data_IF_974940647804
#
_entry.id   IF_974940647804
#
_cell.length_a   1.000
_cell.length_b   1.000
_cell.length_c   1.000
_cell.angle_alpha   90.00
_cell.angle_beta   90.00
_cell.angle_gamma   90.00
#
_symmetry.space_group_name_H-M   'P 1'
#
loop_
_entity.id
_entity.type
_entity.pdbx_description
1 polymer ?
#
# COMPACT_ATOMS: atom_id res chain seq x y z
N UNK A 1 -11.72 72.28 20.84
CA UNK A 1 -10.03 71.93 20.70
C UNK A 1 -9.60 71.11 21.45
N UNK A 2 -9.36 69.70 21.76
CA UNK A 2 -9.48 68.56 20.49
C UNK A 2 -8.96 67.45 21.55
N UNK A 3 -10.41 66.14 20.89
CA UNK A 3 -10.18 64.86 21.25
C UNK A 3 -8.78 64.39 21.05
N UNK A 4 -8.08 63.23 21.93
CA UNK A 4 -6.75 62.75 21.39
C UNK A 4 -7.72 61.08 21.79
N UNK A 5 -7.93 60.33 20.46
CA UNK A 5 -8.16 58.83 20.32
C UNK A 5 -7.00 58.12 20.70
N UNK A 6 -6.86 57.85 21.52
CA UNK A 6 -5.51 56.93 21.67
C UNK A 6 -6.15 55.37 21.15
N UNK A 7 -5.12 55.51 19.94
CA UNK A 7 -5.55 54.22 18.57
C UNK A 7 -4.35 53.13 19.29
N UNK A 8 -4.16 52.75 19.90
CA UNK A 8 -2.72 51.80 20.31
C UNK A 8 -2.95 50.10 21.16
N UNK A 9 -3.61 49.10 20.27
CA UNK A 9 -3.63 47.99 21.02
C UNK A 9 -4.02 46.99 20.37
N UNK A 10 -4.88 46.88 18.87
CA UNK A 10 -5.48 46.52 18.26
C UNK A 10 -4.95 45.65 17.07
N UNK A 11 -3.68 46.16 16.94
CA UNK A 11 -2.39 46.35 16.09
C UNK A 11 -1.67 44.50 16.58
N UNK A 12 -1.30 44.87 17.59
CA UNK A 12 -0.50 43.77 18.73
C UNK A 12 -1.15 43.10 18.62
N UNK A 13 -2.52 42.95 19.12
CA UNK A 13 -3.15 41.68 19.03
C UNK A 13 -3.64 40.70 18.31
N UNK A 14 -3.74 41.52 16.96
CA UNK A 14 -3.62 40.85 15.75
C UNK A 14 -2.85 40.14 15.15
N UNK A 15 -1.31 40.73 15.59
CA UNK A 15 -0.08 39.78 15.26
C UNK A 15 0.04 38.96 16.17
N UNK A 16 -0.05 39.00 16.90
CA UNK A 16 -0.11 37.66 18.26
C UNK A 16 -1.12 36.73 18.13
N UNK A 17 -2.34 37.15 17.40
CA UNK A 17 -3.24 36.27 17.00
C UNK A 17 -2.72 35.20 15.84
N UNK A 18 -2.40 36.22 14.81
CA UNK A 18 -2.18 35.76 13.56
C UNK A 18 -0.86 34.50 13.51
N UNK A 19 0.13 34.81 14.71
CA UNK A 19 1.55 34.36 14.78
C UNK A 19 1.25 32.63 15.42
N UNK A 20 0.10 33.12 16.46
CA UNK A 20 -0.53 31.73 17.03
C UNK A 20 -1.25 30.44 16.31
N UNK A 21 -1.96 31.16 15.41
CA UNK A 21 -2.64 30.53 14.61
C UNK A 21 -1.82 29.86 13.34
N UNK A 22 -0.74 30.63 13.08
CA UNK A 22 -0.07 30.06 12.08
C UNK A 22 1.11 28.67 12.44
N UNK A 23 1.51 28.71 13.84
CA UNK A 23 1.92 28.07 15.03
C UNK A 23 1.43 26.86 15.07
N UNK A 24 -0.32 26.82 15.26
CA UNK A 24 -0.58 25.79 15.24
C UNK A 24 -0.98 25.45 14.19
N UNK A 25 -1.47 25.95 13.40
CA UNK A 25 -1.29 24.92 12.14
C UNK A 25 0.01 24.67 11.38
N UNK A 26 1.27 24.88 12.05
CA UNK A 26 2.21 24.38 11.28
C UNK A 26 2.60 22.91 12.33
N UNK A 27 2.23 23.19 13.76
CA UNK A 27 1.59 22.18 14.88
C UNK A 27 0.76 20.88 14.24
N UNK A 28 -0.15 21.42 13.73
CA UNK A 28 -1.38 20.76 13.42
C UNK A 28 -0.71 19.64 12.02
N UNK A 29 -0.40 20.50 11.05
CA UNK A 29 0.45 19.80 9.80
C UNK A 29 1.39 18.49 10.33
N UNK A 30 2.10 18.70 11.51
CA UNK A 30 2.95 18.37 12.06
C UNK A 30 2.43 16.90 12.48
N UNK A 31 1.28 16.89 13.01
CA UNK A 31 1.17 16.09 13.81
C UNK A 31 -0.45 14.82 13.25
N UNK A 32 -0.89 15.95 12.13
CA UNK A 32 -1.43 14.80 11.23
C UNK A 32 -1.04 14.51 9.74
N UNK A 33 0.22 14.91 9.73
CA UNK A 33 1.15 14.94 8.44
C UNK A 33 1.81 13.37 8.65
N UNK A 34 1.28 12.51 9.34
CA UNK A 34 1.94 11.34 9.29
C UNK A 34 1.33 10.12 8.94
N UNK A 35 1.24 10.30 7.32
CA UNK A 35 1.35 9.07 6.95
C UNK A 35 1.74 8.23 7.44
N UNK A 36 1.22 7.59 7.95
CA UNK A 36 1.68 5.68 8.53
C UNK A 36 2.02 4.94 7.31
N UNK A 37 3.18 4.84 7.67
CA UNK A 37 4.36 4.29 7.00
C UNK A 37 3.51 2.87 7.24
N UNK A 38 3.17 2.22 5.72
CA UNK A 38 2.25 0.76 5.62
C UNK A 38 2.86 -0.07 6.25
N UNK A 39 2.43 -1.30 7.42
CA UNK A 39 3.19 -2.18 7.69
C UNK A 39 3.56 -2.55 6.45
N UNK A 40 5.26 -2.94 6.44
CA UNK A 40 5.55 -3.82 5.53
C UNK A 40 5.19 -5.73 5.50
N UNK A 41 4.61 -5.90 6.43
CA UNK A 41 4.15 -6.82 7.08
C UNK A 41 2.76 -7.08 7.31
N UNK A 42 1.99 -8.14 6.75
CA UNK A 42 0.79 -8.51 6.95
C UNK A 42 0.51 -9.92 7.91
N UNK A 43 -0.42 -10.48 8.21
CA UNK A 43 -1.18 -11.26 9.14
C UNK A 43 -2.56 -11.66 8.19
N UNK A 44 -2.48 -12.02 6.43
CA UNK A 44 -3.84 -12.19 5.64
C UNK A 44 -4.34 -13.14 6.55
N UNK A 45 -5.81 -12.96 6.97
CA UNK A 45 -7.02 -14.56 7.38
C UNK A 45 -6.84 -15.24 5.97
N UNK A 46 -6.99 -16.27 6.15
CA UNK A 46 -7.85 -17.61 4.93
C UNK A 46 -8.56 -17.58 5.79
N UNK A 47 -10.00 -17.97 4.22
CA UNK A 47 -11.24 -19.02 4.80
C UNK A 47 -11.28 -20.61 3.78
N UNK A 48 -11.72 -21.13 4.16
CA UNK A 48 -11.56 -22.06 3.29
C UNK A 48 -10.66 -23.49 3.15
N UNK A 49 -10.50 -24.54 2.38
CA UNK A 49 -9.44 -25.43 2.61
C UNK A 49 -8.55 -24.68 2.03
N UNK A 50 -7.53 -24.84 2.13
CA UNK A 50 -5.87 -24.82 2.13
C UNK A 50 -5.89 -26.01 0.60
N UNK A 51 -5.51 -25.38 -0.35
CA UNK A 51 -4.61 -25.92 -1.63
C UNK A 51 -3.21 -27.08 -1.21
N UNK A 52 -3.47 -28.30 -1.67
CA UNK A 52 -2.17 -28.80 -1.83
C UNK A 52 -0.88 -28.08 -2.04
N UNK A 53 0.06 -28.52 -1.14
CA UNK A 53 1.18 -27.85 -1.11
C UNK A 53 2.49 -28.13 -2.01
N UNK A 54 2.68 -27.31 -2.99
CA UNK A 54 3.59 -27.35 -4.26
C UNK A 54 4.52 -28.63 -4.30
N UNK A 55 5.35 -29.54 -4.70
CA UNK A 55 5.79 -30.64 -4.53
C UNK A 55 7.45 -29.81 -4.68
N UNK A 56 8.34 -29.96 -3.73
CA UNK A 56 9.42 -29.43 -3.91
C UNK A 56 10.73 -29.62 -4.85
N UNK A 57 10.28 -30.53 -5.37
CA UNK A 57 10.99 -31.19 -6.52
C UNK A 57 10.22 -31.04 -7.82
N UNK A 58 9.31 -29.99 -8.44
CA UNK A 58 8.69 -30.06 -9.31
C UNK A 58 8.94 -28.33 -9.76
N UNK A 59 8.81 -28.06 -11.05
CA UNK A 59 8.77 -26.63 -11.39
C UNK A 59 7.88 -25.97 -11.77
N UNK A 60 6.83 -27.38 -12.44
CA UNK A 60 5.11 -26.70 -12.53
C UNK A 60 4.62 -28.07 -11.95
N UNK A 61 3.51 -27.71 -10.93
CA UNK A 61 2.65 -28.42 -10.06
C UNK A 61 1.23 -28.10 -10.61
N UNK A 62 0.55 -29.34 -11.49
CA UNK A 62 -1.00 -29.06 -11.83
C UNK A 62 -2.39 -29.68 -11.07
N UNK A 63 -1.52 -30.54 -9.66
CA UNK A 63 -1.51 -31.70 -9.05
C UNK A 63 -3.17 -30.58 -8.24
N UNK A 64 -3.60 -29.09 -8.46
CA UNK A 64 -3.97 -28.12 -7.46
C UNK A 64 -5.20 -27.62 -8.69
N UNK A 65 -4.55 -28.13 -9.94
CA UNK A 65 -6.34 -27.40 -10.73
C UNK A 65 -7.66 -27.90 -10.79
N UNK A 66 -8.48 -27.07 -10.96
CA UNK A 66 -9.90 -27.23 -10.62
C UNK A 66 -10.42 -27.06 -9.26
N UNK A 67 -9.18 -27.20 -8.16
CA UNK A 67 -9.77 -26.93 -6.64
C UNK A 67 -9.79 -25.53 -6.63
N UNK A 68 -10.83 -25.54 -5.33
CA UNK A 68 -10.86 -23.96 -4.66
C UNK A 68 -10.43 -23.78 -4.40
N UNK A 69 -9.36 -22.31 -4.73
CA UNK A 69 -8.56 -21.52 -3.87
C UNK A 69 -9.24 -20.80 -2.52
N UNK A 70 -8.33 -20.66 -1.89
CA UNK A 70 -8.44 -20.52 -0.60
C UNK A 70 -9.37 -19.07 -0.96
N UNK A 71 -10.17 -18.31 0.43
CA UNK A 71 -10.70 -16.58 0.16
C UNK A 71 -9.37 -16.30 1.25
N UNK A 72 -8.64 -15.00 0.99
CA UNK A 72 -7.50 -14.26 1.30
C UNK A 72 -8.62 -12.57 1.50
N UNK A 73 -8.12 -12.70 3.46
CA UNK A 73 -8.60 -10.85 3.84
C UNK A 73 -8.00 -10.46 4.20
N UNK A 74 -7.39 -9.14 4.20
CA UNK A 74 -6.13 -8.90 4.48
C UNK A 74 -5.89 -7.08 4.05
N UNK A 75 -5.05 -6.37 4.08
CA UNK A 75 -4.71 -4.93 3.94
C UNK A 75 -4.15 -4.71 2.64
N UNK A 76 -3.61 -4.04 2.29
CA UNK A 76 -2.44 -3.41 1.34
C UNK A 76 -1.59 -2.55 2.03
N UNK A 77 -0.60 -1.77 1.31
CA UNK A 77 0.66 -1.08 2.16
C UNK A 77 -0.03 0.72 2.80
N UNK A 78 -1.41 0.62 1.92
CA UNK A 78 -2.14 2.04 2.23
C UNK A 78 -2.67 1.65 3.71
N UNK A 79 -3.19 0.31 3.92
CA UNK A 79 -4.09 0.13 4.89
C UNK A 79 -5.42 -0.29 4.17
N UNK A 80 -5.90 0.01 3.30
CA UNK A 80 -6.99 -0.44 2.85
C UNK A 80 -7.48 -2.08 2.65
N UNK A 81 -8.63 -2.63 3.19
CA UNK A 81 -8.72 -3.73 2.93
C UNK A 81 -9.07 -4.28 1.54
N UNK A 82 -8.19 -5.65 1.67
CA UNK A 82 -8.28 -6.28 0.15
C UNK A 82 -8.45 -7.52 0.55
N UNK A 83 -10.04 -7.78 -0.04
CA UNK A 83 -10.41 -9.25 -0.53
C UNK A 83 -10.41 -9.72 -1.46
N UNK A 84 -8.95 -11.37 -1.52
CA UNK A 84 -9.50 -11.86 -2.93
C UNK A 84 -10.07 -12.99 -2.62
N UNK A 85 -11.69 -12.95 -2.87
CA UNK A 85 -12.68 -14.15 -2.90
C UNK A 85 -13.13 -14.51 -4.59
N UNK A 86 -13.79 -15.69 -4.08
CA UNK A 86 -14.73 -16.29 -5.75
C UNK A 86 -16.27 -15.95 -5.69
N UNK A 87 -15.70 -14.30 -6.35
CA UNK A 87 -17.10 -13.42 -6.56
C UNK A 87 -17.57 -13.48 -8.44
N UNK A 88 -16.91 -14.55 -8.62
CA UNK A 88 -16.67 -14.44 -10.72
C UNK A 88 -16.64 -14.09 -11.03
N UNK A 89 -15.55 -13.01 -10.96
CA UNK A 89 -14.71 -12.44 -11.50
C UNK A 89 -12.89 -13.22 -11.47
N UNK A 90 -12.28 -13.16 -12.79
CA UNK A 90 -11.45 -14.28 -12.72
C UNK A 90 -10.19 -13.32 -12.15
N UNK A 91 -9.08 -14.18 -11.33
CA UNK A 91 -8.14 -13.96 -10.51
C UNK A 91 -6.62 -13.89 -10.99
N UNK A 92 -5.93 -13.27 -11.25
CA UNK A 92 -4.39 -13.68 -10.95
C UNK A 92 -3.95 -13.05 -10.09
N UNK A 93 -3.41 -14.38 -9.12
CA UNK A 93 -1.80 -13.48 -8.31
C UNK A 93 -0.83 -13.84 -8.43
N UNK A 94 -0.14 -12.74 -7.98
CA UNK A 94 1.73 -12.83 -8.35
C UNK A 94 2.44 -13.00 -7.22
N UNK A 95 2.92 -14.17 -6.49
CA UNK A 95 3.51 -13.95 -5.61
C UNK A 95 4.95 -13.98 -5.89
N UNK A 96 6.07 -12.64 -4.86
CA UNK A 96 6.52 -12.12 -5.61
C UNK A 96 7.71 -11.95 -3.96
N UNK A 97 9.08 -11.01 -4.24
CA UNK A 97 9.36 -11.20 -2.97
C UNK A 97 10.75 -9.69 -3.95
N UNK A 98 10.41 -8.74 -3.01
CA UNK A 98 11.32 -7.35 -3.01
C UNK A 98 13.04 -7.67 -3.29
N UNK A 99 13.95 -8.84 -3.17
CA UNK A 99 15.27 -8.87 -3.14
C UNK A 99 15.08 -10.46 -4.32
N UNK A 100 14.10 -10.62 -5.21
CA UNK A 100 14.26 -12.06 -6.27
C UNK A 100 14.73 -11.11 -7.26
N UNK A 101 15.76 -11.30 -8.05
CA UNK A 101 15.98 -11.00 -9.10
C UNK A 101 15.09 -10.91 -9.85
N UNK A 102 14.32 -12.29 -10.47
CA UNK A 102 13.32 -12.56 -11.43
C UNK A 102 12.39 -11.28 -11.27
N UNK A 103 11.78 -11.46 -9.82
CA UNK A 103 10.73 -10.38 -9.81
C UNK A 103 10.91 -9.14 -9.96
N UNK A 104 12.24 -8.61 -9.64
CA UNK A 104 12.70 -7.07 -10.05
C UNK A 104 12.86 -7.12 -11.19
N UNK A 105 12.83 -8.29 -12.22
CA UNK A 105 12.84 -7.89 -13.68
C UNK A 105 11.24 -7.95 -14.11
N UNK A 106 10.54 -8.58 -13.48
CA UNK A 106 9.02 -8.78 -14.02
C UNK A 106 8.49 -7.94 -13.52
N UNK A 107 8.64 -7.45 -12.57
CA UNK A 107 7.49 -6.56 -11.95
C UNK A 107 6.81 -5.57 -12.92
N UNK A 108 8.19 -4.19 -13.42
CA UNK A 108 8.66 -3.37 -14.07
C UNK A 108 7.81 -3.51 -15.75
N UNK A 109 7.71 -5.17 -16.09
CA UNK A 109 7.59 -5.78 -17.20
C UNK A 109 6.12 -5.77 -17.38
N UNK A 110 5.68 -6.15 -16.48
CA UNK A 110 4.01 -6.38 -15.93
C UNK A 110 3.37 -5.17 -15.60
N UNK A 111 3.73 -4.07 -15.04
CA UNK A 111 3.35 -3.03 -14.86
C UNK A 111 3.26 -2.14 -16.42
N UNK A 112 4.27 -2.16 -17.53
CA UNK A 112 4.37 -1.45 -19.09
C UNK A 112 3.26 -2.61 -19.42
N UNK A 113 3.06 -3.78 -19.54
CA UNK A 113 1.84 -4.30 -20.19
C UNK A 113 0.77 -4.03 -19.12
N UNK A 114 0.38 -3.58 -17.89
CA UNK A 114 -1.06 -3.01 -17.78
C UNK A 114 -1.73 -2.12 -18.10
N UNK A 115 -0.40 -0.85 -17.96
CA UNK A 115 -0.48 0.38 -18.45
C UNK A 115 -0.72 0.31 -19.97
N UNK A 116 -0.50 -0.19 -20.84
CA UNK A 116 -0.31 -0.18 -22.38
C UNK A 116 -1.40 -0.97 -22.57
N UNK A 117 -1.71 -2.14 -22.06
CA UNK A 117 -2.92 -2.82 -22.66
C UNK A 117 -4.62 -2.94 -21.65
N UNK A 118 -4.32 -2.70 -20.09
CA UNK A 118 -5.44 -2.63 -19.42
C UNK A 118 -5.36 -4.00 -18.79
N UNK A 119 -4.53 -5.02 -18.63
CA UNK A 119 -4.06 -6.73 -18.77
C UNK A 119 -4.92 -7.13 -19.33
N UNK A 120 -5.68 -8.35 -18.90
CA UNK A 120 -6.88 -9.21 -19.18
C UNK A 120 -7.73 -8.63 -19.27
N UNK A 121 -9.43 -8.40 -20.10
CA UNK A 121 -10.40 -8.65 -19.82
C UNK A 121 -10.94 -9.37 -19.02
N UNK A 122 -11.71 -8.70 -17.85
CA UNK A 122 -12.06 -9.77 -16.65
C UNK A 122 -11.63 -10.73 -15.74
N UNK A 123 -10.54 -10.54 -15.51
CA UNK A 123 -9.11 -10.98 -14.73
C UNK A 123 -8.97 -9.50 -13.70
N UNK A 124 -9.21 -9.50 -12.36
CA UNK A 124 -8.42 -9.04 -11.30
C UNK A 124 -6.83 -9.35 -11.57
N UNK A 125 -5.84 -8.41 -11.04
CA UNK A 125 -4.78 -8.90 -10.92
C UNK A 125 -4.07 -8.78 -9.84
N UNK A 126 -3.79 -9.34 -8.71
CA UNK A 126 -3.07 -9.20 -7.71
C UNK A 126 -1.69 -9.11 -7.22
N UNK A 127 -0.73 -8.49 -7.08
CA UNK A 127 0.23 -9.04 -5.92
C UNK A 127 0.59 -9.09 -5.15
N UNK A 128 1.18 -10.22 -4.56
CA UNK A 128 1.33 -10.53 -3.06
C UNK A 128 3.16 -10.86 -2.65
N UNK A 129 3.37 -9.82 -1.99
CA UNK A 129 4.70 -9.62 -1.48
C UNK A 129 5.22 -11.04 -0.50
N UNK A 130 6.07 -11.34 -0.45
CA UNK A 130 6.33 -12.54 0.16
C UNK A 130 7.75 -12.62 0.54
N UNK A 131 7.87 -13.31 1.98
CA UNK A 131 9.57 -13.77 2.42
C UNK A 131 10.18 -12.24 2.16
N UNK A 132 9.90 -11.44 3.12
CA UNK A 132 10.28 -9.95 2.94
C UNK A 132 11.46 -10.31 4.00
N UNK A 133 12.36 -9.09 3.65
CA UNK A 133 14.06 -9.17 4.01
C UNK A 133 14.62 -7.57 4.25
N UNK A 134 14.35 -7.48 5.57
CA UNK A 134 15.12 -6.15 5.19
C UNK A 134 16.72 -5.90 5.17
N UNK A 135 17.23 -7.31 5.35
CA UNK A 135 18.86 -7.54 4.79
C UNK A 135 18.80 -7.49 3.24
N UNK A 136 18.11 -7.30 2.61
CA UNK A 136 18.22 -7.52 1.14
C UNK A 136 17.74 -6.35 0.45
N UNK A 137 18.19 -6.14 -0.75
CA UNK A 137 18.17 -5.52 -1.58
C UNK A 137 16.36 -5.08 -1.40
N UNK A 138 15.83 -3.75 -2.40
CA UNK A 138 14.81 -3.52 -2.43
C UNK A 138 13.83 -3.48 -1.73
N UNK A 139 14.58 -3.56 0.26
CA UNK A 139 13.72 -3.18 1.04
C UNK A 139 13.41 -1.91 1.18
N UNK A 140 12.29 -1.31 1.79
CA UNK A 140 10.93 -1.73 2.36
C UNK A 140 10.53 -2.54 0.35
N UNK A 141 9.40 -3.66 0.65
CA UNK A 141 8.64 -3.63 -0.59
C UNK A 141 7.82 -2.74 -0.88
N UNK A 142 7.01 -1.82 -0.13
CA UNK A 142 5.97 -1.05 -0.60
C UNK A 142 6.87 0.27 -1.39
N UNK A 143 7.99 0.43 -1.02
CA UNK A 143 9.00 1.75 -2.02
C UNK A 143 9.13 1.08 -3.29
N UNK A 144 9.56 -0.07 -3.04
CA UNK A 144 10.03 -0.74 -4.16
C UNK A 144 8.99 -1.04 -5.40
N UNK A 145 7.67 -1.65 -5.06
CA UNK A 145 6.58 -1.53 -5.88
C UNK A 145 5.61 -0.66 -6.55
N UNK A 146 6.51 0.79 -5.90
CA UNK A 146 6.57 2.17 -5.97
C UNK A 146 6.94 2.33 -7.56
N UNK A 147 8.10 2.08 -7.70
CA UNK A 147 8.93 2.14 -8.72
C UNK A 147 8.90 2.35 -10.19
#
# INVERSE_FOLDING_TARGET
MADRSSSGSKTGIIIGAVGGLVVLLLIAAVMFGNEEIGAEYGTPELSGTSLPPMPSQVSVDTSATGLVAPEVFGQDYTGNDVSITSDGTAKGIVFLAHWCPHCQEEVPRVQEWLDNGGGVEGVDLYSVSTRINSGQPNHPPSEWLER
#
